data_IF_362876301507
#
_entry.id   IF_362876301507
#
_cell.length_a   1.000
_cell.length_b   1.000
_cell.length_c   1.000
_cell.angle_alpha   90.00
_cell.angle_beta   90.00
_cell.angle_gamma   90.00
#
_symmetry.space_group_name_H-M   'P 1'
#
loop_
_entity.id
_entity.type
_entity.pdbx_description
1 polymer ?
#
# COMPACT_ATOMS: atom_id res chain seq x y z
N UNK A 1 4.75 -5.63 10.39
CA UNK A 1 5.15 -6.54 8.98
C UNK A 1 3.31 -6.87 8.73
N UNK A 2 2.70 -7.05 7.44
CA UNK A 2 1.57 -7.57 7.02
C UNK A 2 1.36 -9.15 7.09
N UNK A 3 0.21 -9.58 7.61
CA UNK A 3 0.04 -10.68 7.73
C UNK A 3 -1.34 -10.73 6.79
N UNK A 4 -1.04 -11.34 5.56
CA UNK A 4 -2.01 -10.98 4.42
C UNK A 4 -3.32 -12.72 4.92
N UNK A 5 -2.77 -13.13 5.15
CA UNK A 5 -4.28 -14.53 6.03
C UNK A 5 -4.34 -13.94 7.00
N UNK A 6 -4.81 -13.06 7.88
CA UNK A 6 -5.20 -12.74 8.78
C UNK A 6 -5.31 -11.16 8.85
N UNK A 7 -5.36 -10.86 7.47
CA UNK A 7 -6.00 -9.39 7.48
C UNK A 7 -5.57 -8.32 8.04
N UNK A 8 -4.19 -7.99 8.58
CA UNK A 8 -3.60 -6.71 10.04
C UNK A 8 -2.56 -6.70 9.47
N UNK A 9 -2.44 -5.67 10.04
CA UNK A 9 -0.90 -5.34 10.16
C UNK A 9 -0.27 -5.10 11.08
N UNK A 10 0.91 -5.88 11.58
CA UNK A 10 1.56 -6.17 13.19
C UNK A 10 3.02 -4.86 13.30
N UNK A 11 2.93 -4.23 14.74
CA UNK A 11 4.03 -3.64 14.76
C UNK A 11 4.96 -4.79 15.85
N UNK A 12 5.97 -5.19 15.64
CA UNK A 12 6.28 -5.90 16.70
C UNK A 12 7.70 -5.14 17.68
N UNK A 13 7.94 -5.11 19.21
CA UNK A 13 8.73 -4.45 20.06
C UNK A 13 9.54 -5.16 20.34
N UNK A 14 10.69 -4.41 20.34
CA UNK A 14 12.19 -5.19 20.78
C UNK A 14 12.04 -4.67 22.14
N UNK A 15 11.50 -4.13 22.89
CA UNK A 15 11.62 -3.99 23.99
C UNK A 15 10.30 -4.89 24.81
N UNK A 16 9.72 -4.68 24.63
CA UNK A 16 8.56 -5.64 25.00
C UNK A 16 8.54 -7.46 24.76
N UNK A 17 9.09 -7.44 23.45
CA UNK A 17 9.25 -8.67 22.89
C UNK A 17 7.88 -9.10 22.06
N UNK A 18 7.32 -8.40 21.84
CA UNK A 18 5.69 -8.76 21.74
C UNK A 18 5.02 -7.85 20.42
N UNK A 19 3.87 -8.55 19.76
CA UNK A 19 3.91 -7.78 18.62
C UNK A 19 2.27 -7.49 19.00
N UNK A 20 1.88 -5.74 18.45
CA UNK A 20 0.69 -5.40 18.50
C UNK A 20 -0.24 -5.16 17.23
N UNK A 21 -1.30 -5.21 16.93
CA UNK A 21 -1.77 -5.17 15.86
C UNK A 21 -2.22 -3.70 15.92
N UNK A 22 -2.24 -2.80 14.30
CA UNK A 22 -1.85 -1.85 14.58
C UNK A 22 -2.53 -1.06 12.98
N UNK A 23 -3.25 -2.26 12.41
CA UNK A 23 -4.01 -1.79 11.41
C UNK A 23 -4.60 -3.18 10.73
N UNK A 24 -6.54 -3.27 10.96
CA UNK A 24 -7.10 -4.55 10.37
C UNK A 24 -7.31 -5.26 11.44
N UNK A 25 -8.26 -4.97 11.95
CA UNK A 25 -8.25 -5.07 13.11
C UNK A 25 -9.61 -6.22 13.52
N UNK A 26 -9.73 -7.03 12.89
CA UNK A 26 -11.08 -7.50 12.31
C UNK A 26 -10.68 -9.32 12.39
N UNK A 27 -9.09 -9.52 12.29
CA UNK A 27 -8.86 -10.98 11.84
C UNK A 27 -9.55 -11.45 10.88
N UNK A 28 -10.63 -10.53 9.84
CA UNK A 28 -11.45 -11.54 8.70
C UNK A 28 -11.51 -10.44 7.35
N UNK A 29 -11.35 -11.04 6.64
CA UNK A 29 -11.28 -9.93 5.18
C UNK A 29 -12.65 -8.89 5.46
N UNK A 30 -12.51 -7.69 4.95
CA UNK A 30 -13.52 -6.58 4.63
C UNK A 30 -13.05 -5.51 3.92
N UNK A 31 -14.03 -4.80 3.59
CA UNK A 31 -13.45 -3.17 2.86
C UNK A 31 -14.09 -2.69 3.44
N UNK A 32 -14.34 -1.76 4.49
CA UNK A 32 -14.22 -0.80 5.50
C UNK A 32 -13.13 0.13 5.98
N UNK A 33 -13.50 0.63 6.47
CA UNK A 33 -11.89 1.50 6.79
C UNK A 33 -10.79 0.66 7.76
N UNK A 34 -11.75 0.40 8.78
CA UNK A 34 -10.74 -0.50 9.77
C UNK A 34 -10.47 -1.93 9.04
N UNK A 35 -10.36 -2.08 8.13
CA UNK A 35 -10.39 -3.72 7.30
C UNK A 35 -9.48 -3.64 6.02
N UNK A 36 -8.91 -4.81 5.99
CA UNK A 36 -8.45 -5.33 5.08
C UNK A 36 -8.76 -6.73 4.09
N UNK A 37 -8.25 -6.62 2.70
CA UNK A 37 -8.35 -8.21 2.19
C UNK A 37 -7.30 -8.05 1.62
N UNK A 38 -6.34 -9.54 1.99
CA UNK A 38 -5.21 -9.40 1.54
C UNK A 38 -4.14 -8.33 1.56
N UNK A 39 -4.18 -7.71 2.44
CA UNK A 39 -2.81 -7.04 2.75
C UNK A 39 -1.44 -7.35 2.44
N UNK A 40 -0.66 -6.76 1.49
CA UNK A 40 0.90 -7.37 0.99
C UNK A 40 1.50 -6.35 1.81
N UNK A 41 2.07 -5.62 0.80
CA UNK A 41 3.31 -4.71 0.95
C UNK A 41 2.95 -3.16 1.81
N UNK A 42 3.71 -3.01 2.65
CA UNK A 42 3.55 -2.22 3.66
C UNK A 42 4.60 -0.94 3.41
N UNK A 43 4.29 0.18 3.61
CA UNK A 43 5.63 1.89 3.97
C UNK A 43 5.30 2.18 5.23
N UNK A 44 6.03 2.49 6.31
CA UNK A 44 6.42 3.44 7.38
C UNK A 44 6.48 4.72 7.35
N UNK A 45 6.23 5.86 6.45
CA UNK A 45 6.39 7.30 6.80
C UNK A 45 7.25 7.51 8.23
N UNK A 46 8.62 7.68 8.53
CA UNK A 46 9.09 7.63 9.59
C UNK A 46 8.84 9.16 10.29
N UNK A 47 8.76 10.31 9.24
CA UNK A 47 8.79 11.51 9.22
C UNK A 47 6.81 11.98 9.97
N UNK A 48 6.27 11.54 9.44
CA UNK A 48 4.64 11.51 10.11
C UNK A 48 4.23 10.70 10.57
N UNK A 49 4.79 9.04 10.86
CA UNK A 49 4.23 8.47 11.38
C UNK A 49 3.35 7.54 10.74
N UNK A 50 2.84 7.63 9.35
CA UNK A 50 1.54 7.45 8.33
C UNK A 50 2.22 5.74 7.94
N UNK A 51 1.30 5.19 8.03
CA UNK A 51 1.73 3.77 7.70
C UNK A 51 0.98 3.22 6.26
N UNK A 52 1.18 3.30 5.49
CA UNK A 52 0.71 2.46 3.87
C UNK A 52 0.56 1.36 3.66
N UNK A 53 -0.57 1.04 3.03
CA UNK A 53 -0.68 -0.63 2.81
C UNK A 53 -1.26 -0.56 1.33
N UNK A 54 -0.76 -1.81 0.74
CA UNK A 54 -1.60 -2.49 -0.78
C UNK A 54 -2.34 -3.30 0.30
N UNK A 55 -3.62 -2.93 -0.20
CA UNK A 55 -4.60 -3.84 0.56
C UNK A 55 -5.04 -4.77 -1.06
N UNK A 56 -4.52 -5.81 -1.19
CA UNK A 56 -4.83 -6.43 -2.67
C UNK A 56 -6.11 -6.67 -3.31
N UNK A 57 -7.04 -7.35 -2.71
CA UNK A 57 -8.08 -7.34 -2.44
C UNK A 57 -8.93 -6.63 -2.67
N UNK A 58 -8.64 -5.64 -2.24
CA UNK A 58 -9.63 -4.27 -2.34
C UNK A 58 -9.45 -3.75 -3.27
N UNK A 59 -7.70 -3.93 -4.26
CA UNK A 59 -7.12 -3.15 -5.19
C UNK A 59 -7.29 -1.34 -4.94
N UNK A 60 -6.66 -1.13 -3.73
CA UNK A 60 -6.51 -0.01 -3.29
C UNK A 60 -4.96 0.12 -2.20
N UNK A 61 -4.89 1.05 -2.06
CA UNK A 61 -3.72 1.70 -1.24
C UNK A 61 -4.73 2.60 -0.15
N UNK A 62 -4.54 2.16 1.16
CA UNK A 62 -4.83 2.13 2.31
C UNK A 62 -3.68 3.45 3.18
N UNK A 63 -3.89 4.34 3.71
CA UNK A 63 -3.09 4.79 4.70
C UNK A 63 -3.85 4.48 6.49
N UNK A 64 -2.87 4.69 7.43
CA UNK A 64 -3.30 5.00 8.68
C UNK A 64 -2.28 5.92 9.47
N UNK A 65 -3.26 7.08 9.87
CA UNK A 65 -2.37 7.99 10.84
C UNK A 65 -1.80 7.45 12.23
N UNK A 66 -0.74 7.34 12.45
CA UNK A 66 -0.30 7.83 13.96
C UNK A 66 -0.96 7.30 14.81
N UNK A 67 -2.13 5.92 15.52
CA UNK A 67 -2.54 5.99 16.71
C UNK A 67 -4.11 5.83 16.33
N UNK A 68 -4.39 6.07 14.64
CA UNK A 68 -5.97 6.04 14.24
C UNK A 68 -6.26 4.26 14.18
N UNK A 69 -7.37 4.49 14.49
CA UNK A 69 -8.34 3.43 14.71
C UNK A 69 -8.90 3.42 13.02
N UNK A 70 -9.10 3.87 12.44
CA UNK A 70 -9.76 3.82 10.74
C UNK A 70 -8.17 4.10 9.95
N UNK A 71 -8.33 3.42 8.72
CA UNK A 71 -7.62 4.27 7.74
C UNK A 71 -8.29 5.00 6.36
N UNK A 72 -7.87 5.60 5.56
CA UNK A 72 -8.30 6.70 4.95
C UNK A 72 -7.89 5.65 3.49
N UNK A 73 -8.79 5.92 1.94
CA UNK A 73 -8.01 5.47 0.64
C UNK A 73 -7.06 6.51 0.09
N UNK A 74 -5.58 6.41 0.23
CA UNK A 74 -4.76 6.51 -0.35
C UNK A 74 -5.02 7.24 -2.11
N UNK A 75 -5.17 5.60 -2.10
CA UNK A 75 -5.21 5.13 -4.08
C UNK A 75 -5.41 4.28 -4.52
N UNK A 76 -6.31 4.30 -5.88
CA UNK A 76 -7.01 3.32 -6.06
C UNK A 76 -8.78 3.48 -6.01
N UNK A 77 -9.53 2.76 -6.59
CA UNK A 77 -11.05 3.05 -7.05
C UNK A 77 -11.86 2.84 -5.55
N UNK A 78 -12.17 3.83 -4.84
CA UNK A 78 -13.34 3.60 -3.75
C UNK A 78 -13.87 3.20 -3.73
N UNK A 79 -14.59 2.30 -4.36
CA UNK A 79 -15.47 0.94 -4.75
C UNK A 79 -14.37 -0.29 -4.53
N UNK A 80 -13.18 -0.28 -4.28
CA UNK A 80 -12.20 -1.51 -4.17
C UNK A 80 -12.57 -2.35 -5.54
N UNK A 81 -12.59 -2.05 -6.64
CA UNK A 81 -13.10 -2.76 -7.59
C UNK A 81 -11.76 -2.58 -8.81
N UNK A 82 -11.03 -3.88 -9.01
CA UNK A 82 -9.73 -3.84 -9.86
C UNK A 82 -9.96 -3.00 -10.99
N UNK A 83 -9.17 -2.14 -11.77
CA UNK A 83 -9.40 -1.80 -12.89
C UNK A 83 -7.51 -1.26 -13.52
N UNK A 84 -7.87 -1.01 -14.65
CA UNK A 84 -6.60 -1.07 -16.02
C UNK A 84 -6.70 0.97 -15.67
N UNK A 85 -7.82 1.63 -15.71
CA UNK A 85 -7.07 3.08 -15.53
C UNK A 85 -6.12 3.65 -14.74
N UNK A 86 -6.28 5.30 -14.87
CA UNK A 86 -5.26 5.70 -14.01
C UNK A 86 -5.47 5.90 -12.29
N UNK A 87 -6.84 5.76 -12.13
CA UNK A 87 -7.39 5.78 -10.90
C UNK A 87 -7.42 4.34 -10.00
N UNK A 88 -7.25 3.31 -10.72
CA UNK A 88 -7.42 2.31 -10.39
C UNK A 88 -6.33 0.97 -10.46
N UNK A 89 -6.28 0.08 -9.60
CA UNK A 89 -5.22 -0.89 -9.25
C UNK A 89 -5.62 -2.36 -10.01
N UNK A 90 -5.16 -3.42 -9.92
CA UNK A 90 -5.45 -4.83 -9.88
C UNK A 90 -4.48 -5.66 -9.43
N UNK A 91 -4.90 -5.89 -8.24
CA UNK A 91 -4.05 -6.54 -7.42
C UNK A 91 -2.71 -5.88 -6.73
N UNK A 92 -3.17 -4.67 -5.97
CA UNK A 92 -1.60 -3.56 -6.09
C UNK A 92 -0.91 -4.77 -4.45
N UNK A 93 0.41 -5.22 -4.90
CA UNK A 93 1.11 -5.89 -4.20
C UNK A 93 2.42 -5.53 -3.27
N UNK A 94 2.57 -3.88 -3.63
CA UNK A 94 3.81 -3.44 -2.79
C UNK A 94 3.61 -1.29 -3.09
N UNK A 95 3.69 -0.84 -1.80
CA UNK A 95 3.64 0.75 -1.75
C UNK A 95 5.02 0.93 -1.24
N UNK A 96 5.76 2.20 -1.30
CA UNK A 96 6.48 2.64 -1.19
C UNK A 96 6.30 4.46 -1.11
N UNK A 97 6.84 5.53 -0.28
CA UNK A 97 6.29 6.82 -0.31
C UNK A 97 8.09 7.24 -0.12
N UNK A 98 8.05 8.52 -1.14
CA UNK A 98 8.80 9.46 -0.87
C UNK A 98 8.56 10.69 0.49
N UNK A 99 8.87 10.67 1.56
CA UNK A 99 8.30 11.03 3.00
C UNK A 99 9.00 12.34 3.22
N UNK A 100 9.58 12.95 1.99
CA UNK A 100 9.89 14.68 2.20
C UNK A 100 8.69 15.41 1.03
N UNK A 101 8.68 14.23 -0.61
CA UNK A 101 7.29 14.98 -0.97
C UNK A 101 5.75 14.12 -1.33
N UNK A 102 5.88 13.68 -0.32
CA UNK A 102 4.71 12.79 0.05
C UNK A 102 4.31 12.09 -1.49
N UNK A 103 5.20 11.72 -2.15
CA UNK A 103 4.82 11.16 -3.65
C UNK A 103 4.21 9.13 -3.32
N UNK A 104 3.38 8.67 -3.69
CA UNK A 104 3.14 7.68 -3.41
C UNK A 104 3.76 6.78 -4.74
N UNK A 105 4.42 5.91 -4.82
CA UNK A 105 4.67 4.80 -5.44
C UNK A 105 3.85 3.32 -5.56
N UNK A 106 3.50 2.56 -6.11
CA UNK A 106 2.90 1.81 -6.26
C UNK A 106 2.82 0.41 -7.22
N UNK A 107 2.77 -1.00 -7.04
CA UNK A 107 3.18 -1.91 -8.05
C UNK A 107 2.09 -2.74 -7.74
N UNK A 108 1.10 -2.43 -9.26
CA UNK A 108 0.26 -2.59 -9.66
C UNK A 108 0.26 -3.91 -10.18
N UNK A 109 0.13 -5.31 -9.99
CA UNK A 109 0.68 -6.41 -10.49
C UNK A 109 0.71 -7.30 -11.93
N UNK A 110 -1.14 -6.87 -11.56
CA UNK A 110 -1.57 -7.64 -12.90
C UNK A 110 -1.54 -6.95 -14.06
N UNK A 111 -1.82 -5.32 -13.73
CA UNK A 111 -1.41 -4.25 -14.74
C UNK A 111 0.26 -4.18 -14.88
N UNK A 112 0.71 -4.91 -14.61
CA UNK A 112 2.15 -4.87 -14.70
C UNK A 112 3.06 -3.91 -14.84
N UNK A 113 2.29 -2.55 -14.18
CA UNK A 113 3.06 -1.11 -13.67
C UNK A 113 3.96 -0.78 -12.66
N UNK A 114 4.46 0.36 -12.79
CA UNK A 114 4.46 1.06 -11.41
C UNK A 114 3.66 2.26 -11.68
N UNK A 115 2.58 3.01 -10.51
CA UNK A 115 1.85 4.05 -10.81
C UNK A 115 2.71 5.00 -9.54
N UNK A 116 3.18 6.12 -10.19
CA UNK A 116 3.60 7.40 -8.94
C UNK A 116 1.57 8.48 -9.28
N UNK A 117 1.33 8.67 -7.53
CA UNK A 117 0.64 9.08 -7.29
C UNK A 117 1.41 10.71 -6.77
N UNK A 118 0.71 11.70 -6.92
CA UNK A 118 1.18 13.26 -6.25
C UNK A 118 0.60 13.37 -5.03
N UNK A 119 0.48 13.85 -4.26
CA UNK A 119 0.04 14.55 -2.61
C UNK A 119 -1.67 14.73 -3.57
N UNK A 120 -2.67 13.77 -2.87
CA UNK A 120 -3.46 14.36 -2.72
C UNK A 120 -4.51 13.82 -4.79
N UNK A 121 -3.68 13.59 -5.15
CA UNK A 121 -4.44 12.74 -6.77
C UNK A 121 -5.44 12.08 -6.23
N UNK A 122 -6.19 12.27 -7.29
CA UNK A 122 -7.62 10.95 -7.66
C UNK A 122 -7.17 9.72 -8.60
N UNK A 123 -5.65 10.21 -9.35
CA UNK A 123 -4.88 9.75 -10.45
C UNK A 123 -3.92 9.50 -10.66
N UNK A 124 -3.11 8.47 -10.53
CA UNK A 124 -1.57 7.80 -10.86
C UNK A 124 -1.13 8.31 -12.45
N UNK A 125 0.01 8.46 -12.74
CA UNK A 125 0.70 8.44 -13.28
C UNK A 125 1.44 6.75 -13.84
N UNK A 126 1.48 6.12 -14.88
CA UNK A 126 2.40 5.29 -14.94
C UNK A 126 3.77 5.63 -15.54
N UNK A 127 4.92 4.99 -14.35
CA UNK A 127 6.18 5.73 -14.47
C UNK A 127 7.24 4.40 -15.49
N UNK A 128 6.04 3.24 -14.93
CA UNK A 128 7.27 2.06 -15.67
C UNK A 128 5.96 0.62 -16.10
N UNK A 129 5.83 0.27 -17.14
CA UNK A 129 5.22 -1.16 -17.60
C UNK A 129 6.23 -1.91 -18.87
N UNK A 130 5.90 -2.81 -18.18
CA UNK A 130 6.39 -3.85 -19.13
C UNK A 130 6.35 -5.64 -18.71
N UNK A 131 6.50 -6.87 -19.67
CA UNK A 131 6.21 -8.17 -19.30
C UNK A 131 7.42 -8.60 -18.43
N UNK A 132 8.76 -7.81 -19.01
CA UNK A 132 10.36 -8.38 -17.78
C UNK A 132 9.82 -7.46 -16.66
N UNK A 133 9.35 -6.79 -16.28
CA UNK A 133 9.45 -5.85 -15.55
C UNK A 133 9.15 -6.91 -13.84
N UNK A 134 9.63 -7.73 -12.69
CA UNK A 134 9.14 -7.97 -12.21
C UNK A 134 9.21 -6.52 -10.64
N UNK A 135 8.05 -6.30 -10.51
CA UNK A 135 8.07 -4.88 -9.87
C UNK A 135 7.16 -6.09 -7.85
N UNK A 136 7.93 -6.76 -7.91
CA UNK A 136 7.20 -7.58 -6.38
C UNK A 136 8.25 -7.44 -4.55
N UNK A 137 8.94 -6.40 -4.75
CA UNK A 137 9.00 -5.85 -3.69
C UNK A 137 9.54 -4.54 -3.49
N UNK A 138 9.94 -3.48 -3.05
CA UNK A 138 9.65 -2.35 -1.99
C UNK A 138 11.44 -1.93 -2.70
N UNK A 139 11.98 -3.12 -2.62
CA UNK A 139 13.45 -2.36 -2.92
C UNK A 139 13.36 -2.55 -4.02
N UNK A 140 12.80 -3.51 -5.07
CA UNK A 140 12.66 -3.10 -6.71
C UNK A 140 12.26 -1.97 -7.05
N UNK A 141 11.29 -1.22 -6.46
CA UNK A 141 10.46 0.12 -6.86
C UNK A 141 11.71 1.37 -6.24
N UNK A 142 12.24 0.90 -5.17
CA UNK A 142 13.44 2.00 -4.56
C UNK A 142 14.64 1.74 -5.76
N UNK A 143 15.18 0.55 -6.07
CA UNK A 143 16.25 0.66 -6.87
C UNK A 143 15.87 1.45 -8.21
N UNK A 144 14.61 0.89 -8.69
CA UNK A 144 14.27 2.12 -10.42
C UNK A 144 14.33 3.13 -10.12
N UNK A 145 13.53 3.47 -8.86
CA UNK A 145 13.91 5.35 -8.76
C UNK A 145 14.96 6.00 -8.33
N UNK A 146 16.15 5.43 -8.42
CA UNK A 146 17.41 5.82 -8.25
C UNK A 146 18.06 5.53 -8.88
N UNK A 147 17.95 5.15 -9.89
CA UNK A 147 18.39 5.24 -11.42
C UNK A 147 17.58 5.60 -12.58
N UNK A 148 16.38 6.59 -12.30
CA UNK A 148 16.55 7.63 -13.32
C UNK A 148 15.95 9.29 -12.23
#
# INVERSE_FOLDING_TARGET
>A
MSEPTRHRVLKWSRRTNSSTVIAGQTDQPGSTSNQFHRPQGIHIDRIHGTLYVADSDNNRVQKWLKNSQDGVTRAGSSLGVAGNDSASFSDPISVTVDEVTNILYVADFNNRRIQRWLPNATKGETIAQGSGMLFTSKKLIEVFLKEN
#
